data_IF_760976456855
#
_entry.id   IF_760976456855
#
_cell.length_a   1.000
_cell.length_b   1.000
_cell.length_c   1.000
_cell.angle_alpha   90.00
_cell.angle_beta   90.00
_cell.angle_gamma   90.00
#
_symmetry.space_group_name_H-M   'P 1'
#
loop_
_entity.id
_entity.type
_entity.pdbx_description
1 polymer ?
#
# COMPACT_ATOMS: atom_id res chain seq x y z
N UNK A 1 41.40 29.68 -3.98
CA UNK A 1 42.04 29.02 -2.66
C UNK A 1 41.09 28.51 -2.27
N UNK A 2 41.74 26.91 -1.52
CA UNK A 2 42.28 25.95 -2.33
C UNK A 2 41.99 24.36 -1.98
N UNK A 3 41.99 23.66 -3.27
CA UNK A 3 41.46 22.66 -3.28
C UNK A 3 42.15 21.41 -2.34
N UNK A 4 41.53 20.19 -1.65
CA UNK A 4 43.39 19.31 -0.92
C UNK A 4 41.74 17.96 -1.82
N UNK A 5 42.53 17.29 -2.06
CA UNK A 5 41.73 16.15 -2.21
C UNK A 5 43.27 15.18 -1.69
N UNK A 6 42.38 13.72 -0.99
CA UNK A 6 43.05 12.73 -0.36
C UNK A 6 42.75 11.70 -1.21
N UNK A 7 43.19 10.52 -2.05
CA UNK A 7 43.44 9.32 -2.49
C UNK A 7 43.50 8.03 -1.42
N UNK A 8 43.12 6.74 -1.54
CA UNK A 8 43.35 5.96 -0.41
C UNK A 8 44.26 5.01 -0.95
N UNK A 9 45.39 4.42 0.21
CA UNK A 9 46.38 3.13 0.07
C UNK A 9 45.52 1.92 -0.35
N UNK A 10 46.68 1.43 -1.34
CA UNK A 10 46.74 0.20 -2.01
C UNK A 10 47.43 -0.56 -1.69
N UNK A 11 46.65 -1.93 -1.01
CA UNK A 11 47.86 -2.91 -0.98
C UNK A 11 47.62 -4.18 -1.28
N UNK A 12 48.35 -4.65 -2.34
CA UNK A 12 48.38 -5.88 -2.65
C UNK A 12 49.72 -6.70 -2.45
N UNK A 13 49.02 -8.05 -1.79
CA UNK A 13 50.52 -9.04 -1.18
C UNK A 13 49.64 -9.96 -1.94
N UNK A 14 50.42 -10.99 -2.89
CA UNK A 14 50.57 -12.20 -3.40
C UNK A 14 50.71 -13.97 -2.49
N UNK A 15 50.12 -14.50 -2.55
CA UNK A 15 50.69 -16.15 -2.76
C UNK A 15 50.57 -16.80 -1.54
N UNK A 16 49.66 -17.50 -1.67
CA UNK A 16 50.49 -19.10 -1.83
C UNK A 16 49.00 -20.14 -2.33
N UNK A 17 49.41 -20.72 -3.39
CA UNK A 17 48.82 -22.24 -3.99
C UNK A 17 49.25 -23.16 -3.26
N UNK A 18 48.24 -24.46 -2.75
CA UNK A 18 48.69 -26.00 -2.80
C UNK A 18 47.79 -26.23 -1.56
N UNK A 19 47.01 -27.83 -1.84
CA UNK A 19 46.51 -28.16 -2.55
C UNK A 19 45.79 -29.43 -1.76
N UNK A 20 44.82 -30.32 -2.46
CA UNK A 20 44.26 -31.46 -2.27
C UNK A 20 43.19 -31.46 -2.07
N UNK A 21 42.14 -31.99 -2.93
CA UNK A 21 41.44 -33.33 -2.51
C UNK A 21 40.14 -33.19 -2.35
N UNK A 22 39.32 -33.45 -4.02
CA UNK A 22 38.32 -34.75 -3.93
C UNK A 22 37.95 -35.34 -2.88
N UNK A 23 36.77 -35.70 -2.15
CA UNK A 23 36.76 -37.34 -2.12
C UNK A 23 35.16 -37.42 -2.30
N UNK A 24 34.28 -37.81 -3.37
CA UNK A 24 33.28 -38.87 -3.57
C UNK A 24 32.44 -39.68 -2.45
N UNK A 25 31.56 -39.32 -1.90
CA UNK A 25 31.08 -40.13 -1.16
C UNK A 25 29.34 -40.65 -1.91
N UNK A 26 29.37 -41.86 -2.87
CA UNK A 26 28.10 -42.32 -2.96
C UNK A 26 27.72 -43.66 -1.71
N UNK A 27 26.75 -42.61 -1.25
CA UNK A 27 25.55 -44.45 -0.60
C UNK A 27 24.18 -44.08 -0.95
N UNK A 28 24.06 -45.35 -2.17
CA UNK A 28 22.34 -45.46 -2.81
C UNK A 28 21.69 -46.26 -1.80
N UNK A 29 20.79 -46.79 -0.70
CA UNK A 29 20.25 -47.88 -0.28
C UNK A 29 18.66 -47.45 -0.33
N UNK A 30 17.72 -48.25 -0.46
CA UNK A 30 16.41 -48.32 -1.49
C UNK A 30 15.10 -48.30 -0.74
N UNK A 31 14.41 -47.96 -1.48
CA UNK A 31 13.03 -47.64 -0.87
C UNK A 31 11.97 -48.22 -0.02
N UNK A 32 11.04 -47.28 0.60
CA UNK A 32 10.11 -47.55 0.19
C UNK A 32 8.78 -46.58 0.19
N UNK A 33 8.00 -46.80 -0.85
CA UNK A 33 6.86 -46.33 -1.44
C UNK A 33 5.79 -45.95 -0.63
N UNK A 34 5.42 -45.33 0.28
CA UNK A 34 3.85 -45.35 1.40
C UNK A 34 2.93 -44.94 -0.05
N UNK A 35 2.12 -45.88 -0.94
CA UNK A 35 1.12 -45.01 -1.40
C UNK A 35 -0.10 -44.26 -0.86
N UNK A 36 0.46 -42.73 -0.76
CA UNK A 36 -1.03 -42.13 -0.25
C UNK A 36 -1.97 -42.28 -0.80
N UNK A 37 -3.25 -42.91 -1.12
CA UNK A 37 -4.52 -42.85 -1.83
C UNK A 37 -5.00 -41.49 -1.78
N UNK A 38 -4.55 -40.26 -2.49
CA UNK A 38 -5.45 -38.70 -2.48
C UNK A 38 -6.54 -39.30 -3.25
N UNK A 39 -7.37 -38.93 -2.58
CA UNK A 39 -9.10 -38.98 -2.94
C UNK A 39 -9.11 -38.09 -4.38
N UNK A 40 -9.04 -38.09 -5.70
CA UNK A 40 -9.13 -37.57 -6.41
C UNK A 40 -10.93 -36.27 -6.33
N UNK A 41 -10.63 -35.11 -5.86
CA UNK A 41 -12.15 -34.75 -5.80
C UNK A 41 -12.35 -34.09 -7.34
N UNK A 42 -13.59 -34.47 -8.09
CA UNK A 42 -13.46 -34.34 -9.26
C UNK A 42 -13.97 -32.63 -9.33
N UNK A 43 -12.81 -31.96 -9.75
CA UNK A 43 -13.49 -30.27 -9.94
C UNK A 43 -14.33 -30.32 -11.19
N UNK A 44 -15.28 -30.68 -11.23
CA UNK A 44 -16.15 -30.53 -12.13
C UNK A 44 -15.88 -29.02 -12.64
N UNK A 45 -15.61 -28.55 -13.80
CA UNK A 45 -15.42 -27.32 -14.42
C UNK A 45 -17.21 -26.67 -14.38
N UNK A 46 -17.90 -26.23 -13.74
CA UNK A 46 -19.15 -25.64 -14.29
C UNK A 46 -18.98 -24.50 -14.85
N UNK A 47 -19.36 -24.43 -16.06
CA UNK A 47 -19.10 -23.24 -16.77
C UNK A 47 -20.31 -22.12 -15.91
N UNK A 48 -19.16 -20.60 -15.71
CA UNK A 48 -20.38 -19.65 -15.03
C UNK A 48 -21.58 -19.45 -15.40
N UNK A 49 -22.44 -19.36 -14.89
CA UNK A 49 -24.03 -19.81 -15.16
C UNK A 49 -23.49 -18.05 -15.67
N UNK A 50 -24.22 -17.93 -17.32
CA UNK A 50 -25.02 -16.50 -17.86
C UNK A 50 -25.97 -16.28 -16.75
N UNK A 51 -25.07 -14.82 -16.32
CA UNK A 51 -25.98 -14.05 -15.42
C UNK A 51 -26.73 -13.50 -15.21
N UNK A 52 -28.38 -14.12 -15.37
CA UNK A 52 -29.62 -13.35 -15.87
C UNK A 52 -29.10 -12.02 -15.54
N UNK A 53 -29.53 -11.46 -15.94
CA UNK A 53 -29.08 -9.39 -15.68
C UNK A 53 -30.34 -9.37 -14.75
N UNK A 54 -29.88 -9.16 -13.25
CA UNK A 54 -30.39 -8.39 -12.68
C UNK A 54 -31.04 -7.14 -13.06
N UNK A 55 -31.97 -7.04 -13.36
CA UNK A 55 -32.43 -5.30 -13.21
C UNK A 55 -32.31 -4.56 -11.75
N UNK A 56 -31.45 -3.44 -12.01
CA UNK A 56 -31.55 -2.71 -10.77
C UNK A 56 -32.38 -2.45 -10.07
N UNK A 57 -32.81 -2.09 -8.67
CA UNK A 57 -33.79 -1.65 -8.28
C UNK A 57 -33.48 -0.07 -8.88
N UNK A 58 -35.15 0.52 -9.19
CA UNK A 58 -35.05 1.97 -9.87
C UNK A 58 -34.53 2.91 -8.94
N UNK A 59 -33.25 3.06 -9.24
CA UNK A 59 -32.42 4.33 -8.96
C UNK A 59 -32.42 4.76 -10.06
N UNK A 60 -32.31 6.73 -9.96
CA UNK A 60 -32.71 7.61 -11.12
C UNK A 60 -31.20 7.15 -12.09
N UNK A 61 -31.55 7.32 -13.47
CA UNK A 61 -30.53 7.43 -14.48
C UNK A 61 -29.27 8.21 -14.36
N UNK A 62 -28.16 7.83 -13.59
CA UNK A 62 -26.81 8.86 -13.04
C UNK A 62 -26.61 9.41 -15.10
N UNK A 63 -26.75 9.90 -14.77
CA UNK A 63 -26.78 11.01 -16.47
C UNK A 63 -25.07 11.17 -16.96
N UNK A 64 -24.00 10.67 -16.19
CA UNK A 64 -22.77 10.84 -16.02
C UNK A 64 -22.23 9.60 -15.58
N UNK A 65 -21.19 9.02 -15.89
CA UNK A 65 -20.67 7.39 -15.36
C UNK A 65 -19.45 8.35 -14.80
N UNK A 66 -19.10 7.71 -13.45
CA UNK A 66 -17.99 8.30 -12.74
C UNK A 66 -16.84 7.36 -12.87
N UNK A 67 -15.74 7.80 -12.20
CA UNK A 67 -14.60 7.14 -12.25
C UNK A 67 -14.29 6.41 -10.99
N UNK A 68 -13.33 5.07 -10.86
CA UNK A 68 -13.29 4.46 -9.50
C UNK A 68 -13.48 5.11 -8.33
N UNK A 69 -12.44 6.35 -8.24
CA UNK A 69 -11.93 7.82 -7.39
C UNK A 69 -13.00 8.53 -6.85
N UNK A 70 -13.81 8.70 -7.87
CA UNK A 70 -15.49 9.38 -7.70
C UNK A 70 -16.28 8.75 -6.82
N UNK A 71 -16.12 7.14 -6.96
CA UNK A 71 -17.47 6.03 -6.85
C UNK A 71 -16.77 6.18 -4.91
N UNK A 72 -15.63 5.93 -4.85
CA UNK A 72 -15.01 5.70 -3.74
C UNK A 72 -15.19 6.84 -2.83
N UNK A 73 -14.99 7.98 -3.07
CA UNK A 73 -15.67 9.36 -2.70
C UNK A 73 -17.31 9.14 -2.22
N UNK A 74 -18.03 8.82 -3.39
CA UNK A 74 -19.38 8.83 -3.39
C UNK A 74 -19.61 8.30 -1.99
N UNK A 75 -18.77 7.07 -1.89
CA UNK A 75 -19.67 6.10 -0.63
C UNK A 75 -19.37 6.39 0.65
N UNK A 76 -18.01 6.92 0.06
CA UNK A 76 -17.13 7.57 2.15
C UNK A 76 -17.40 9.05 2.30
N UNK A 77 -19.14 9.39 1.67
CA UNK A 77 -19.14 10.81 1.95
C UNK A 77 -20.88 10.94 2.04
N UNK A 78 -21.55 9.53 1.73
CA UNK A 78 -22.73 9.15 1.57
C UNK A 78 -23.31 10.09 0.10
N UNK A 79 -22.60 10.06 -0.76
CA UNK A 79 -23.53 10.97 -1.74
C UNK A 79 -23.67 9.72 -3.01
N UNK A 80 -24.71 10.13 -3.83
CA UNK A 80 -24.46 9.32 -5.04
C UNK A 80 -24.30 9.47 -6.02
N UNK A 81 -23.38 10.31 -6.41
CA UNK A 81 -22.21 11.14 -7.29
C UNK A 81 -21.30 12.45 -6.89
N UNK A 82 -20.25 12.49 -7.59
CA UNK A 82 -19.59 13.21 -7.65
C UNK A 82 -18.91 14.06 -8.27
N UNK A 83 -18.29 15.24 -8.72
CA UNK A 83 -17.97 15.62 -9.93
C UNK A 83 -16.36 16.17 -9.82
N UNK A 84 -15.49 15.50 -10.29
CA UNK A 84 -13.85 16.52 -10.05
C UNK A 84 -14.35 18.08 -9.49
N UNK A 85 -13.43 18.60 -8.70
CA UNK A 85 -13.18 19.60 -8.11
C UNK A 85 -14.02 20.03 -7.10
N UNK A 86 -14.97 19.18 -6.86
CA UNK A 86 -15.98 19.25 -5.71
C UNK A 86 -15.11 19.24 -4.10
N UNK A 87 -15.41 19.53 -2.97
CA UNK A 87 -14.59 19.21 -1.70
C UNK A 87 -15.75 18.45 -1.03
N UNK A 88 -15.39 17.27 -0.53
CA UNK A 88 -15.89 16.55 0.53
C UNK A 88 -15.37 15.88 1.89
N UNK A 89 -16.25 15.41 2.63
CA UNK A 89 -16.17 15.33 3.53
C UNK A 89 -16.14 13.73 3.57
N UNK A 90 -15.01 12.92 3.53
CA UNK A 90 -14.67 10.99 3.50
C UNK A 90 -14.78 10.91 4.72
N UNK A 91 -15.51 9.59 5.07
CA UNK A 91 -15.10 9.00 6.15
C UNK A 91 -13.90 8.27 5.75
N UNK A 92 -12.85 7.98 7.00
CA UNK A 92 -11.50 7.72 6.40
C UNK A 92 -11.39 6.03 6.90
N UNK A 93 -11.01 4.87 6.19
CA UNK A 93 -11.23 3.07 6.60
C UNK A 93 -9.72 2.93 7.32
N UNK A 94 -8.69 3.62 7.17
CA UNK A 94 -7.69 3.35 7.83
C UNK A 94 -6.82 4.53 7.71
N UNK A 95 -6.17 5.09 8.83
CA UNK A 95 -5.12 6.16 9.03
C UNK A 95 -4.08 5.72 9.69
N UNK A 96 -3.25 5.71 8.60
CA UNK A 96 -1.31 5.01 8.69
C UNK A 96 -0.50 6.06 9.48
N UNK A 97 0.30 5.94 10.43
CA UNK A 97 1.16 6.82 10.82
C UNK A 97 2.73 5.67 11.51
N UNK A 98 3.71 6.85 11.51
CA UNK A 98 5.07 6.15 11.61
C UNK A 98 5.90 6.98 12.62
N UNK A 99 7.37 6.62 12.87
CA UNK A 99 7.86 7.05 13.77
C UNK A 99 8.18 8.97 13.59
N UNK A 100 8.08 9.05 12.24
CA UNK A 100 8.78 10.65 11.70
C UNK A 100 7.37 11.39 12.16
N UNK A 101 6.39 10.99 11.79
CA UNK A 101 4.97 12.56 11.85
C UNK A 101 4.11 12.21 12.96
N UNK A 102 4.03 10.89 13.20
CA UNK A 102 3.39 10.10 14.40
C UNK A 102 3.28 11.25 15.60
N UNK A 103 4.58 11.24 16.15
CA UNK A 103 4.28 12.23 17.27
C UNK A 103 3.78 13.75 16.94
N UNK A 104 4.04 14.21 15.61
CA UNK A 104 3.31 15.50 15.30
C UNK A 104 2.08 15.56 15.43
N UNK A 105 1.42 14.00 14.63
CA UNK A 105 0.10 14.14 14.81
C UNK A 105 -0.78 13.72 16.11
N UNK A 106 0.05 12.81 16.90
CA UNK A 106 -0.43 13.00 18.12
C UNK A 106 -0.48 13.87 18.97
N UNK A 107 0.79 15.04 19.12
CA UNK A 107 0.58 16.27 19.54
C UNK A 107 -0.54 17.12 18.95
N UNK A 108 -0.99 17.30 18.34
CA UNK A 108 -1.94 17.94 17.32
C UNK A 108 -3.48 17.78 17.64
N UNK A 109 -4.00 15.77 17.53
CA UNK A 109 -4.77 15.40 18.31
C UNK A 109 -4.86 15.49 19.96
N UNK A 110 -3.93 15.75 20.63
CA UNK A 110 -4.19 15.94 22.23
C UNK A 110 -3.97 17.41 22.52
N UNK A 111 -3.77 18.10 21.29
CA UNK A 111 -3.91 19.86 21.93
C UNK A 111 -5.19 19.91 21.26
N UNK A 112 -5.59 19.56 20.07
CA UNK A 112 -7.19 20.16 19.56
C UNK A 112 -8.09 19.36 20.19
N UNK A 113 -8.48 18.01 20.68
CA UNK A 113 -9.04 17.46 21.30
C UNK A 113 -9.24 17.24 22.83
N UNK A 114 -8.29 17.40 23.54
CA UNK A 114 -7.39 17.47 24.85
C UNK A 114 -7.02 16.09 24.85
N UNK A 115 -6.11 16.29 26.61
CA UNK A 115 -5.40 15.05 26.75
C UNK A 115 -5.61 13.68 26.57
N UNK A 116 -7.03 13.84 27.22
CA UNK A 116 -7.90 12.70 28.14
C UNK A 116 -8.94 12.19 26.73
N UNK A 117 -8.39 12.51 25.32
CA UNK A 117 -9.36 12.52 23.99
C UNK A 117 -8.66 10.61 23.87
N UNK A 118 -9.94 10.44 22.90
CA UNK A 118 -9.76 8.63 22.58
C UNK A 118 -9.66 8.79 20.92
N UNK A 119 -8.83 8.34 19.98
CA UNK A 119 -9.10 7.98 18.60
C UNK A 119 -10.29 7.60 18.19
N UNK A 120 -10.63 8.43 17.33
CA UNK A 120 -12.03 7.46 16.55
C UNK A 120 -12.55 6.40 16.59
N UNK A 121 -11.76 5.27 16.44
CA UNK A 121 -11.81 4.07 16.33
C UNK A 121 -10.45 3.72 16.22
N UNK A 122 -9.83 2.53 17.38
CA UNK A 122 -8.46 2.16 17.76
C UNK A 122 -7.88 0.93 16.50
N UNK A 123 -8.76 0.11 16.12
CA UNK A 123 -9.02 -0.49 14.96
C UNK A 123 -8.81 -0.40 13.31
N UNK A 124 -9.20 1.44 13.48
CA UNK A 124 -8.67 1.70 11.96
C UNK A 124 -7.53 2.43 11.79
N UNK A 125 -6.79 2.62 13.40
CA UNK A 125 -5.55 3.49 13.16
C UNK A 125 -4.21 2.37 12.96
N UNK A 126 -3.21 2.26 12.43
CA UNK A 126 -2.29 1.62 12.17
C UNK A 126 -1.22 2.59 12.04
N UNK A 127 -0.32 1.78 12.88
CA UNK A 127 1.02 2.50 13.67
C UNK A 127 2.52 1.63 12.57
N UNK A 128 3.29 1.80 12.25
CA UNK A 128 4.32 1.44 11.78
C UNK A 128 5.83 2.24 11.96
N UNK A 129 6.58 1.52 12.90
CA UNK A 129 7.54 2.64 13.04
C UNK A 129 8.67 2.12 11.90
N UNK A 130 9.20 2.72 11.20
CA UNK A 130 10.20 2.10 10.37
C UNK A 130 11.52 3.00 9.72
N UNK A 131 10.86 4.07 9.89
CA UNK A 131 12.55 5.38 9.98
C UNK A 131 13.31 5.35 10.67
N UNK A 132 13.45 5.08 11.97
CA UNK A 132 14.02 5.46 12.96
C UNK A 132 14.36 4.36 14.08
N UNK A 133 13.79 3.32 13.76
CA UNK A 133 14.17 1.98 14.59
C UNK A 133 15.56 1.17 14.40
N UNK A 134 16.52 2.12 13.54
CA UNK A 134 17.70 1.30 13.79
C UNK A 134 18.75 2.13 14.01
N UNK A 135 18.25 3.48 14.59
CA UNK A 135 19.44 4.56 14.97
C UNK A 135 19.50 4.65 16.33
N UNK A 136 21.30 5.10 16.47
CA UNK A 136 21.64 5.58 17.71
C UNK A 136 21.27 6.65 18.09
N UNK A 137 20.30 7.48 17.50
CA UNK A 137 20.37 9.13 17.95
C UNK A 137 19.09 9.16 18.81
N UNK A 138 19.20 9.55 20.35
CA UNK A 138 18.34 9.33 20.79
C UNK A 138 16.91 10.16 20.87
N UNK A 139 17.18 11.08 19.97
CA UNK A 139 16.28 12.08 19.08
C UNK A 139 14.63 11.37 18.67
N UNK A 140 15.72 10.42 17.82
CA UNK A 140 14.87 10.10 16.75
C UNK A 140 14.02 8.63 18.08
N UNK A 141 14.73 8.39 18.47
CA UNK A 141 14.31 6.85 19.49
C UNK A 141 13.39 7.63 20.22
N UNK A 142 13.80 8.64 20.82
CA UNK A 142 11.75 9.32 21.59
C UNK A 142 10.81 9.24 20.54
N UNK A 143 11.19 9.58 19.67
CA UNK A 143 9.74 9.48 18.40
C UNK A 143 9.16 8.25 18.89
N UNK A 144 9.63 7.27 18.70
CA UNK A 144 9.49 5.39 18.93
C UNK A 144 8.55 5.56 20.19
N UNK A 145 9.57 6.00 21.32
CA UNK A 145 8.66 5.99 22.37
C UNK A 145 7.40 6.34 22.74
N UNK A 146 7.35 7.88 22.01
CA UNK A 146 6.01 7.95 21.94
C UNK A 146 5.19 7.53 21.20
N UNK A 147 5.02 6.91 20.08
CA UNK A 147 4.08 5.78 19.40
C UNK A 147 3.59 4.68 20.43
N UNK A 148 5.00 4.54 21.51
CA UNK A 148 4.39 2.96 22.03
C UNK A 148 3.80 3.61 23.14
N UNK A 149 3.89 5.13 24.04
CA UNK A 149 2.73 5.40 25.03
C UNK A 149 1.90 5.71 24.63
N UNK A 150 1.71 6.16 23.42
CA UNK A 150 0.26 6.48 22.59
C UNK A 150 -0.42 5.29 22.36
N UNK A 151 0.07 4.57 21.67
CA UNK A 151 -0.28 2.92 21.42
C UNK A 151 -0.62 2.20 22.70
N UNK A 152 -0.29 2.19 23.80
CA UNK A 152 0.31 1.50 25.19
C UNK A 152 -1.96 2.49 25.26
N UNK A 153 -1.95 3.90 25.68
CA UNK A 153 -2.66 4.72 26.27
C UNK A 153 -4.22 4.97 25.23
N UNK A 154 -4.11 4.45 23.86
CA UNK A 154 -5.50 4.65 23.22
C UNK A 154 -5.72 2.74 23.04
N UNK A 155 -4.61 2.10 23.84
CA UNK A 155 -5.41 0.54 23.07
C UNK A 155 -5.24 0.71 21.86
N UNK A 156 -4.29 0.92 21.10
CA UNK A 156 -4.46 0.58 19.09
C UNK A 156 -4.23 -0.68 19.05
N UNK A 157 -4.59 -1.10 18.44
CA UNK A 157 -4.92 -3.14 18.12
C UNK A 157 -3.33 -2.90 16.67
N UNK A 158 -3.55 -2.31 15.93
CA UNK A 158 -2.23 -2.24 14.34
C UNK A 158 -0.91 -1.69 15.01
N UNK A 159 -0.41 -2.25 15.82
CA UNK A 159 0.79 -1.53 16.22
C UNK A 159 2.29 -2.35 15.96
N UNK A 160 3.17 -2.49 15.06
CA UNK A 160 3.95 -3.19 13.86
C UNK A 160 5.45 -2.82 14.38
N UNK A 161 5.66 -2.33 16.08
CA UNK A 161 6.92 -2.11 15.96
C UNK A 161 8.04 -3.33 16.80
N UNK A 162 9.31 -2.72 16.82
CA UNK A 162 10.43 -3.74 16.90
C UNK A 162 10.57 -3.72 18.74
N UNK A 163 10.28 -4.50 19.49
CA UNK A 163 10.44 -4.83 20.43
C UNK A 163 11.67 -4.94 20.78
N UNK A 164 13.01 -5.69 20.26
CA UNK A 164 14.04 -5.72 20.84
C UNK A 164 15.04 -5.74 19.20
N UNK A 165 15.72 -4.64 20.31
CA UNK A 165 16.50 -3.72 19.04
C UNK A 165 17.40 -4.56 18.85
N UNK A 166 17.92 -5.40 19.71
CA UNK A 166 19.19 -5.76 19.76
C UNK A 166 19.53 -7.04 19.02
N UNK A 167 18.26 -7.62 18.72
CA UNK A 167 18.15 -8.98 17.75
C UNK A 167 16.76 -8.54 16.36
N UNK A 168 17.14 -8.63 15.62
CA UNK A 168 16.26 -7.72 14.56
C UNK A 168 15.38 -9.35 14.02
N UNK A 169 15.81 -10.65 14.19
CA UNK A 169 14.85 -11.41 14.08
C UNK A 169 13.79 -12.12 15.22
N UNK A 170 14.42 -11.34 15.79
CA UNK A 170 13.20 -11.47 17.69
C UNK A 170 11.85 -10.80 17.86
N UNK A 171 12.00 -10.16 16.42
CA UNK A 171 10.39 -9.32 16.49
C UNK A 171 9.55 -9.73 15.47
N UNK A 172 8.36 -10.68 15.73
CA UNK A 172 7.67 -11.50 15.05
C UNK A 172 6.40 -10.02 14.70
N UNK A 173 6.71 -9.41 15.23
CA UNK A 173 5.16 -8.20 15.29
C UNK A 173 6.21 -7.02 14.38
N UNK A 174 7.13 -6.84 13.54
CA UNK A 174 7.71 -5.70 13.25
C UNK A 174 7.84 -6.27 11.13
N UNK A 175 7.46 -5.05 10.73
CA UNK A 175 6.74 -5.66 9.67
C UNK A 175 7.03 -5.24 8.26
N UNK A 176 8.64 -4.35 8.69
CA UNK A 176 9.28 -3.54 7.53
C UNK A 176 9.22 -2.07 7.18
N UNK A 177 8.59 -2.32 6.30
CA UNK A 177 8.90 -0.83 5.89
C UNK A 177 7.30 -0.39 5.06
N UNK A 178 6.61 0.88 5.69
CA UNK A 178 5.00 0.79 6.09
C UNK A 178 3.94 0.76 4.95
N UNK A 179 4.30 0.62 3.54
CA UNK A 179 3.56 0.35 2.84
C UNK A 179 3.38 -1.43 2.34
N UNK A 180 4.59 -1.57 2.57
CA UNK A 180 4.29 -3.20 2.41
C UNK A 180 3.70 -3.91 3.60
N UNK A 181 4.16 -3.39 4.51
CA UNK A 181 3.57 -3.88 5.85
C UNK A 181 2.16 -3.86 5.92
N UNK A 182 1.47 -2.64 4.95
CA UNK A 182 0.06 -2.05 4.88
C UNK A 182 -1.00 -3.41 3.84
N UNK A 183 0.06 -3.30 3.35
CA UNK A 183 -0.53 -4.92 2.35
C UNK A 183 -0.16 -6.30 2.80
N UNK A 184 1.06 -6.23 3.71
CA UNK A 184 0.65 -7.88 4.12
C UNK A 184 0.31 -8.20 5.38
N UNK A 185 -0.57 -7.23 5.75
CA UNK A 185 -1.23 -7.68 7.12
C UNK A 185 -2.64 -7.34 6.99
N UNK A 186 -2.92 -6.98 5.61
CA UNK A 186 -4.50 -6.90 5.27
C UNK A 186 -5.37 -5.80 5.38
N UNK A 187 -4.53 -4.39 5.75
CA UNK A 187 -4.87 -3.12 5.96
C UNK A 187 -5.04 -2.69 4.57
N UNK A 188 -5.15 -2.88 2.75
CA UNK A 188 -5.20 -2.78 1.92
C UNK A 188 -6.17 -3.24 1.14
N UNK A 189 -7.80 -2.87 1.23
CA UNK A 189 -8.97 -3.20 1.25
C UNK A 189 -9.66 -2.48 -0.37
N UNK A 190 -10.34 -3.71 -1.43
CA UNK A 190 -10.84 -2.12 -2.28
C UNK A 190 -11.85 -1.52 -1.76
N UNK A 191 -11.79 -0.85 -2.76
CA UNK A 191 -12.83 -0.04 -2.57
C UNK A 191 -13.43 1.29 -1.26
N UNK A 192 -12.20 1.46 -0.48
CA UNK A 192 -11.69 1.81 0.65
C UNK A 192 -10.59 3.25 0.36
N UNK A 193 -10.79 4.36 1.77
CA UNK A 193 -9.80 5.07 1.49
C UNK A 193 -9.34 5.13 2.86
N UNK A 194 -7.63 4.80 2.48
CA UNK A 194 -6.91 5.22 3.07
C UNK A 194 -5.43 6.35 3.08
N UNK A 195 -6.10 6.80 4.16
CA UNK A 195 -4.96 7.85 4.59
C UNK A 195 -3.83 7.77 5.20
N UNK A 196 -2.60 8.34 4.69
CA UNK A 196 -1.25 7.95 5.26
C UNK A 196 -0.33 9.44 6.05
N UNK A 197 0.18 9.08 7.06
CA UNK A 197 1.22 10.17 6.87
C UNK A 197 2.59 10.27 6.19
N UNK A 198 2.66 10.02 5.07
CA UNK A 198 3.71 9.09 4.27
C UNK A 198 3.47 9.48 2.63
N UNK A 199 4.26 10.13 1.96
CA UNK A 199 4.19 10.73 0.49
C UNK A 199 3.82 9.34 -0.99
N UNK A 200 4.49 8.17 -0.05
CA UNK A 200 4.09 7.02 -0.57
C UNK A 200 2.93 6.06 -0.18
N UNK A 201 2.21 7.10 0.38
CA UNK A 201 0.70 5.77 0.84
C UNK A 201 0.03 5.80 -0.40
N UNK A 202 0.02 6.35 -1.70
CA UNK A 202 -0.34 5.77 -2.83
C UNK A 202 0.02 4.31 -2.69
N UNK A 203 0.53 3.62 -2.93
CA UNK A 203 0.93 2.63 -3.10
C UNK A 203 -0.53 1.89 -2.53
N UNK A 204 -0.98 1.70 -2.19
CA UNK A 204 -2.02 1.06 -1.40
C UNK A 204 -3.13 1.34 -2.31
N UNK A 205 -3.26 1.99 -3.59
CA UNK A 205 -3.90 2.34 -4.67
C UNK A 205 -4.01 1.14 -5.70
N UNK A 206 -2.78 0.15 -5.92
CA UNK A 206 -2.36 -1.10 -6.55
C UNK A 206 -3.93 -2.03 -6.13
N UNK A 207 -4.40 -1.93 -4.84
CA UNK A 207 -5.52 -2.58 -4.05
C UNK A 207 -6.99 -2.33 -4.96
N UNK A 208 -7.22 -1.06 -5.25
CA UNK A 208 -8.47 -0.62 -6.17
C UNK A 208 -8.71 0.08 -4.59
N UNK A 209 -7.74 0.91 -4.03
CA UNK A 209 -8.35 2.05 -2.88
C UNK A 209 -8.03 3.60 -3.44
N UNK A 210 -8.55 4.26 -3.20
CA UNK A 210 -8.20 5.99 -2.94
C UNK A 210 -7.07 5.80 -1.63
N UNK A 211 -5.88 6.35 -2.26
CA UNK A 211 -4.90 6.46 -0.56
C UNK A 211 -4.14 7.21 -0.94
N UNK A 212 -3.75 8.20 -0.38
CA UNK A 212 -3.35 9.48 -0.53
C UNK A 212 -2.19 10.10 1.15
N UNK A 213 -1.30 10.59 0.56
CA UNK A 213 -0.18 11.07 1.98
C UNK A 213 -1.07 12.34 2.36
N UNK A 214 -0.93 12.77 3.60
CA UNK A 214 -1.30 13.77 4.15
C UNK A 214 -0.36 14.26 5.33
N UNK A 215 -0.57 15.82 5.63
CA UNK A 215 0.40 16.50 6.77
C UNK A 215 -0.43 16.09 8.58
N UNK A 216 0.57 16.14 9.40
CA UNK A 216 0.28 16.53 10.60
C UNK A 216 -1.15 16.63 11.21
N UNK A 217 -1.33 17.71 10.72
CA UNK A 217 -2.46 18.48 10.93
C UNK A 217 -3.79 17.60 10.36
N UNK A 218 -4.16 17.03 9.57
CA UNK A 218 -4.62 16.32 8.79
C UNK A 218 -4.82 14.83 9.45
N UNK A 219 -3.38 14.28 9.90
CA UNK A 219 -3.74 13.55 10.14
C UNK A 219 -4.10 13.23 11.98
N UNK A 220 -3.88 14.74 12.68
CA UNK A 220 -4.20 15.30 14.14
C UNK A 220 -5.71 15.01 14.05
N UNK A 221 -6.69 15.65 13.10
CA UNK A 221 -8.21 15.66 13.19
C UNK A 221 -8.36 14.43 12.37
N UNK A 222 -8.17 13.73 12.15
CA UNK A 222 -8.63 12.51 11.79
C UNK A 222 -8.61 10.99 12.87
N UNK A 223 -7.65 11.54 13.94
CA UNK A 223 -7.67 10.61 14.71
C UNK A 223 -8.60 10.93 15.56
N UNK A 224 -8.77 12.37 15.38
CA UNK A 224 -10.09 12.75 16.68
C UNK A 224 -11.79 12.48 16.06
N UNK A 225 -11.61 12.55 14.65
CA UNK A 225 -13.11 12.60 14.05
C UNK A 225 -12.96 11.67 13.06
N UNK A 226 -12.55 10.71 12.51
CA UNK A 226 -12.93 9.69 11.37
C UNK A 226 -13.04 9.78 9.88
N UNK A 227 -12.47 11.27 9.85
CA UNK A 227 -12.94 12.22 8.37
C UNK A 227 -11.96 12.62 7.96
N UNK A 228 -11.99 13.21 7.20
CA UNK A 228 -11.03 14.29 6.49
C UNK A 228 -12.04 15.65 5.68
N UNK A 229 -11.38 16.32 4.87
CA UNK A 229 -12.20 17.49 3.85
C UNK A 229 -11.92 17.19 2.69
N UNK A 230 -11.73 16.86 1.28
CA UNK A 230 -11.14 16.00 0.48
C UNK A 230 -11.37 16.50 -0.73
N UNK A 231 -10.59 17.39 -1.78
CA UNK A 231 -11.09 17.72 -3.23
C UNK A 231 -11.33 16.50 -4.13
N UNK A 232 -12.23 16.27 -4.79
CA UNK A 232 -12.29 14.94 -5.17
C UNK A 232 -11.66 15.48 -6.67
N UNK A 233 -10.36 15.06 -7.11
CA UNK A 233 -9.17 14.99 -7.67
C UNK A 233 -10.06 13.84 -9.47
N UNK A 234 -9.11 14.96 -10.48
CA UNK A 234 -9.77 14.52 -11.92
C UNK A 234 -9.08 13.23 -11.83
N UNK A 235 -9.58 12.32 -13.27
CA UNK A 235 -8.48 10.93 -13.34
C UNK A 235 -8.22 10.97 -14.59
N UNK A 236 -6.97 10.75 -14.46
CA UNK A 236 -5.64 10.43 -16.19
C UNK A 236 -5.84 9.17 -15.97
N UNK A 237 -6.07 8.51 -17.35
CA UNK A 237 -6.07 7.14 -17.36
C UNK A 237 -5.42 6.87 -18.10
N UNK A 238 -4.23 5.55 -17.71
CA UNK A 238 -3.31 5.08 -18.54
C UNK A 238 -3.30 3.97 -18.76
N UNK A 239 -3.72 3.66 -20.20
CA UNK A 239 -4.35 2.47 -21.15
C UNK A 239 -3.23 1.34 -21.54
N UNK A 240 -2.64 0.75 -21.29
CA UNK A 240 -1.64 -0.12 -21.45
C UNK A 240 -2.04 -1.56 -21.58
N UNK A 241 -2.24 -1.94 -23.10
CA UNK A 241 -2.12 -2.83 -23.61
C UNK A 241 -1.16 -3.71 -24.34
N UNK A 242 -0.97 -5.05 -24.07
CA UNK A 242 0.03 -5.73 -25.11
C UNK A 242 0.94 -6.83 -24.11
N UNK A 243 1.86 -7.39 -24.77
CA UNK A 243 2.57 -8.44 -23.80
C UNK A 243 3.95 -7.64 -23.46
N UNK A 244 4.11 -7.39 -22.23
CA UNK A 244 5.51 -6.70 -21.43
C UNK A 244 6.62 -7.97 -21.89
N UNK A 245 7.62 -7.99 -22.55
CA UNK A 245 8.38 -8.56 -22.69
C UNK A 245 9.26 -8.94 -21.22
N UNK A 246 9.86 -9.85 -20.92
CA UNK A 246 10.57 -10.91 -19.72
C UNK A 246 11.57 -10.07 -19.39
N UNK A 247 12.48 -8.60 -19.92
CA UNK A 247 13.55 -8.19 -19.39
C UNK A 247 13.24 -6.73 -18.93
N UNK A 248 11.56 -6.32 -19.15
CA UNK A 248 10.59 -5.33 -18.63
C UNK A 248 10.19 -5.46 -17.29
N UNK A 249 9.76 -4.39 -16.53
CA UNK A 249 9.28 -4.82 -14.99
C UNK A 249 8.51 -3.44 -15.05
N UNK A 250 7.20 -3.43 -14.35
CA UNK A 250 6.52 -2.36 -13.71
C UNK A 250 7.01 -0.67 -13.52
N UNK A 251 8.30 -1.11 -12.71
CA UNK A 251 9.05 -0.10 -12.70
C UNK A 251 9.70 0.82 -14.13
N UNK A 252 9.47 -0.18 -15.33
CA UNK A 252 10.12 0.32 -16.30
C UNK A 252 8.92 1.22 -17.11
N UNK A 253 7.94 0.45 -16.88
CA UNK A 253 6.80 1.39 -17.30
C UNK A 253 6.25 2.53 -16.36
N UNK A 254 6.54 2.65 -15.25
CA UNK A 254 6.20 3.77 -14.13
C UNK A 254 7.20 5.09 -14.70
N UNK A 255 8.30 4.61 -14.74
CA UNK A 255 9.45 5.52 -15.38
C UNK A 255 9.29 6.30 -16.54
N UNK A 256 9.06 5.29 -17.39
CA UNK A 256 8.66 6.11 -18.64
C UNK A 256 7.34 7.08 -18.91
N UNK A 257 6.28 6.62 -18.30
CA UNK A 257 5.02 7.24 -18.00
C UNK A 257 5.39 9.07 -17.19
N UNK A 258 6.15 8.39 -16.03
CA UNK A 258 6.63 9.79 -15.31
C UNK A 258 8.01 10.74 -16.19
N UNK A 259 8.46 9.81 -17.50
CA UNK A 259 9.63 10.77 -18.35
C UNK A 259 8.46 11.53 -19.45
N UNK A 260 7.62 11.02 -19.76
CA UNK A 260 6.70 11.71 -20.60
C UNK A 260 5.91 12.36 -19.91
N UNK A 261 4.87 12.52 -18.67
CA UNK A 261 4.47 13.41 -18.42
C UNK A 261 4.97 14.47 -17.65
N UNK A 262 6.02 14.31 -17.27
CA UNK A 262 6.86 15.10 -15.97
C UNK A 262 6.47 14.90 -14.44
N UNK A 263 7.40 15.80 -13.66
CA UNK A 263 7.35 15.38 -12.28
C UNK A 263 6.11 16.29 -11.84
N UNK A 264 5.13 17.21 -12.68
CA UNK A 264 4.41 17.72 -12.48
C UNK A 264 2.84 17.30 -13.19
N UNK A 265 2.94 16.28 -14.26
CA UNK A 265 2.28 15.66 -14.79
C UNK A 265 0.65 15.42 -14.62
N UNK A 266 0.80 14.58 -13.35
CA UNK A 266 -0.27 14.23 -12.48
C UNK A 266 -0.80 15.14 -11.50
N UNK A 267 -0.09 16.56 -11.24
CA UNK A 267 -0.27 16.85 -10.19
C UNK A 267 -2.39 17.53 -10.04
N UNK A 268 -2.19 17.31 -8.72
CA UNK A 268 -3.78 16.82 -8.05
C UNK A 268 -4.48 15.50 -9.10
N UNK A 269 -3.99 15.05 -9.95
CA UNK A 269 -5.08 13.87 -10.30
C UNK A 269 -4.73 12.43 -9.92
N UNK A 270 -5.92 11.77 -10.08
CA UNK A 270 -5.41 10.51 -9.64
C UNK A 270 -4.85 9.70 -11.47
N UNK A 271 -4.36 8.87 -10.82
CA UNK A 271 -3.73 7.93 -12.24
C UNK A 271 -4.19 7.08 -12.13
N UNK A 272 -5.08 6.79 -13.10
CA UNK A 272 -5.86 5.10 -12.80
C UNK A 272 -5.09 4.71 -13.92
N UNK A 273 -4.47 3.12 -13.54
CA UNK A 273 -3.78 2.26 -14.77
C UNK A 273 -4.33 0.99 -14.93
N UNK A 274 -4.83 0.58 -16.46
CA UNK A 274 -5.72 -0.32 -16.95
C UNK A 274 -4.92 -0.65 -18.05
N UNK A 275 -5.81 -1.97 -18.39
CA UNK A 275 -5.51 -2.59 -19.75
C UNK A 275 -4.83 -3.93 -19.76
N UNK A 276 -4.52 -5.07 -20.71
CA UNK A 276 -4.42 -6.39 -20.72
C UNK A 276 -2.79 -6.44 -19.90
N UNK A 277 -2.21 -5.07 -20.13
CA UNK A 277 -0.63 -5.52 -19.65
C UNK A 277 -0.76 -5.42 -17.69
N UNK A 278 -1.59 -4.42 -17.70
CA UNK A 278 -1.51 -3.87 -16.02
C UNK A 278 -2.48 -5.21 -15.58
N UNK A 279 -3.25 -5.83 -16.09
CA UNK A 279 -4.16 -7.49 -15.63
C UNK A 279 -3.42 -8.34 -15.40
N UNK A 280 -1.80 -8.64 -16.08
CA UNK A 280 -1.16 -9.60 -16.34
C UNK A 280 0.10 -9.09 -14.94
N UNK A 281 0.29 -8.10 -14.39
CA UNK A 281 1.20 -7.69 -13.32
C UNK A 281 0.48 -8.85 -12.21
N UNK A 282 1.97 -9.21 -11.07
CA UNK A 282 1.76 -9.04 -10.08
C UNK A 282 1.27 -8.13 -9.29
N UNK A 283 0.57 -8.09 -7.71
CA UNK A 283 0.62 -7.33 -7.38
C UNK A 283 1.36 -6.31 -6.59
N UNK A 284 2.85 -7.17 -6.30
CA UNK A 284 3.80 -6.40 -5.93
C UNK A 284 4.62 -5.07 -7.15
N UNK A 285 4.21 -5.84 -8.55
CA UNK A 285 4.30 -5.03 -9.69
C UNK A 285 3.01 -3.96 -9.86
N UNK A 286 2.30 -3.56 -9.14
CA UNK A 286 1.06 -2.68 -9.37
C UNK A 286 1.34 -2.05 -8.04
N UNK A 287 1.89 -2.36 -6.74
CA UNK A 287 2.17 -1.47 -5.77
C UNK A 287 3.09 -0.58 -6.06
N UNK A 288 4.36 -1.52 -7.53
CA UNK A 288 5.28 -0.63 -7.86
C UNK A 288 4.84 0.63 -9.08
N UNK A 289 3.91 0.33 -9.58
CA UNK A 289 3.66 1.20 -10.35
C UNK A 289 2.62 2.24 -9.40
N UNK A 290 1.55 2.53 -8.73
CA UNK A 290 0.79 2.74 -7.70
C UNK A 290 2.06 3.72 -6.68
N UNK A 291 3.26 2.94 -6.34
CA UNK A 291 4.10 3.57 -5.45
C UNK A 291 4.72 4.76 -6.08
N UNK A 292 5.28 4.84 -7.31
CA UNK A 292 5.89 6.19 -8.13
C UNK A 292 4.83 7.27 -8.22
N UNK A 293 3.26 6.96 -8.29
CA UNK A 293 2.63 8.17 -8.50
C UNK A 293 2.41 9.50 -8.27
N UNK A 294 3.17 9.42 -6.93
CA UNK A 294 3.36 10.89 -6.12
C UNK A 294 4.58 11.43 -6.92
N UNK A 295 6.05 11.01 -7.26
CA UNK A 295 6.86 11.45 -8.18
C UNK A 295 6.35 12.06 -9.30
N UNK A 296 5.77 12.13 -10.01
CA UNK A 296 4.52 12.80 -11.13
C UNK A 296 3.61 14.15 -10.33
N UNK A 297 3.73 14.05 -8.92
CA UNK A 297 3.08 14.74 -8.21
C UNK A 297 1.07 14.62 -8.46
N UNK A 298 0.49 13.23 -8.40
CA UNK A 298 -0.03 12.32 -8.64
C UNK A 298 -0.75 12.32 -7.34
N UNK A 299 -2.04 12.54 -7.24
CA UNK A 299 -2.57 12.10 -5.59
C UNK A 299 -2.99 11.25 -5.15
N UNK A 300 -3.37 9.99 -6.24
CA UNK A 300 -3.66 8.56 -5.77
C UNK A 300 -3.24 7.83 -7.31
N UNK A 301 -2.41 6.44 -6.95
CA UNK A 301 -2.65 5.64 -8.41
C UNK A 301 -3.96 4.55 -8.02
N UNK A 302 -4.20 4.04 -8.82
CA UNK A 302 -5.50 2.78 -9.07
C UNK A 302 -5.15 2.23 -9.59
N UNK A 303 -5.38 1.08 -9.20
CA UNK A 303 -5.55 0.11 -10.11
C UNK A 303 -7.09 -0.96 -9.97
N UNK A 304 -7.67 -1.25 -10.88
CA UNK A 304 -8.75 -1.95 -10.40
C UNK A 304 -8.56 -3.41 -10.04
N UNK A 305 -9.69 -3.59 -8.91
CA UNK A 305 -9.39 -4.82 -7.65
C UNK A 305 -9.35 -5.98 -9.07
N UNK A 306 -8.67 -7.42 -9.01
CA UNK A 306 -9.17 -8.13 -9.76
C UNK A 306 -9.08 -9.60 -8.82
N UNK A 307 -8.98 -10.66 -9.71
CA UNK A 307 -8.70 -12.22 -8.87
C UNK A 307 -7.01 -12.25 -8.81
N UNK A 308 -6.04 -10.96 -9.35
CA UNK A 308 -4.75 -11.13 -8.64
C UNK A 308 -5.19 -10.18 -7.04
N UNK A 309 -5.71 -9.42 -7.07
CA UNK A 309 -6.06 -8.57 -5.62
C UNK A 309 -6.92 -9.64 -4.95
N UNK A 310 -7.68 -10.18 -5.62
CA UNK A 310 -8.42 -11.48 -4.58
C UNK A 310 -7.48 -12.07 -3.80
N UNK A 311 -6.86 -12.76 -4.33
CA UNK A 311 -6.00 -14.00 -4.14
C UNK A 311 -4.64 -13.41 -3.41
N UNK A 312 -4.45 -12.21 -3.68
CA UNK A 312 -3.61 -11.53 -2.84
C UNK A 312 -3.96 -11.83 -0.87
N UNK A 313 -5.66 -11.03 -1.34
CA UNK A 313 -6.60 -10.51 0.55
C UNK A 313 -6.65 -11.81 0.92
N UNK A 314 -7.11 -12.99 0.36
CA UNK A 314 -7.74 -13.98 0.67
C UNK A 314 -7.53 -14.85 2.29
N UNK A 315 -5.97 -15.08 2.82
CA UNK A 315 -5.84 -15.19 4.13
C UNK A 315 -5.46 -13.45 4.97
N UNK A 316 -5.40 -12.59 4.33
CA UNK A 316 -4.89 -11.31 5.01
C UNK A 316 -5.79 -11.26 5.56
N UNK A 317 -6.98 -10.36 5.59
CA UNK A 317 -7.78 -9.49 6.08
C UNK A 317 -9.39 -10.77 6.34
N UNK A 318 -9.82 -11.06 7.28
CA UNK A 318 -11.72 -10.91 7.66
C UNK A 318 -12.57 -9.52 7.16
N UNK A 319 -11.84 -8.49 7.22
CA UNK A 319 -12.63 -7.41 6.96
C UNK A 319 -13.58 -7.10 5.98
N UNK A 320 -14.81 -7.36 5.64
CA UNK A 320 -15.36 -6.95 5.21
C UNK A 320 -15.22 -6.08 4.22
N UNK A 321 -15.21 -5.65 2.42
CA UNK A 321 -14.79 -4.80 1.76
C UNK A 321 -15.36 -4.52 0.84
N UNK A 322 -15.85 -3.79 -0.31
CA UNK A 322 -16.42 -3.89 -1.68
C UNK A 322 -15.79 -3.12 -2.61
N UNK A 323 -15.12 -3.81 -3.65
CA UNK A 323 -14.78 -3.35 -5.01
C UNK A 323 -15.60 -2.58 -5.68
N UNK A 324 -15.11 -1.18 -6.24
CA UNK A 324 -15.50 -0.80 -6.87
C UNK A 324 -14.86 -0.20 -8.52
N UNK A 325 -15.54 -0.02 -9.38
CA UNK A 325 -15.32 -0.21 -10.57
C UNK A 325 -15.98 1.29 -11.76
N UNK A 326 -14.70 1.54 -12.06
CA UNK A 326 -15.02 3.26 -13.14
C UNK A 326 -16.38 2.55 -13.81
N UNK A 327 -17.31 3.44 -14.26
CA UNK A 327 -18.37 3.37 -14.86
C UNK A 327 -17.86 3.06 -16.31
N UNK A 328 -18.60 2.44 -17.49
CA UNK A 328 -17.88 2.89 -19.26
C UNK A 328 -18.32 4.27 -19.23
N UNK A 329 -19.14 4.67 -19.32
CA UNK A 329 -19.26 6.26 -19.83
C UNK A 329 -18.81 7.53 -18.93
N UNK A 330 -17.47 7.17 -17.65
CA UNK A 330 -16.44 7.93 -17.00
C UNK A 330 -15.85 8.53 -17.94
N UNK A 331 -15.93 10.14 -17.50
CA UNK A 331 -14.56 10.63 -17.89
C UNK A 331 -13.40 10.95 -18.05
#
# INVERSE_FOLDING_TARGET
MACSTVTPPSTSFIGNKKDLNLSAFSSATPLSSQKCKRKSKKICSVMSPQQSERKPATTGSVKTGMTMTEKIFARASEKTQLSPGENVWVDVDVLMTHDVCGPGSIGIFKKEFGQNAKVWDREKVVIIPDHYIFTTDERANRNVDILRDFCMEQNIKYFYDIKDLSNFKANPDYKGVCHVALAQEGHCRPGEVLLGTDSHTCTAGAFGQFATGIGNTDAGFVLGTGKLLLKVPPTLRFVMDGEMPDYLLAKDLILQIIGEISVAGGTYKAMEFVGSTVESLSMEERMTLCNMVVEAGGKNGIVPADSTTFKYLEDKTSVPYEPVYSDAKAR
#
